data_IF_243746595623
#
_entry.id   IF_243746595623
#
_cell.length_a   1.000
_cell.length_b   1.000
_cell.length_c   1.000
_cell.angle_alpha   90.00
_cell.angle_beta   90.00
_cell.angle_gamma   90.00
#
_symmetry.space_group_name_H-M   'P 1'
#
loop_
_entity.id
_entity.type
_entity.pdbx_description
1 polymer ?
#
# COMPACT_ATOMS: atom_id res chain seq x y z
N UNK A 1 71.74 3.11 -8.32
CA UNK A 1 71.42 2.71 -6.85
C UNK A 1 69.04 2.64 -7.82
N UNK A 2 68.95 1.27 -7.56
CA UNK A 2 67.61 1.22 -7.29
C UNK A 2 66.74 1.76 -8.49
N UNK A 3 66.00 0.91 -9.13
CA UNK A 3 64.40 0.35 -9.54
C UNK A 3 63.32 1.35 -8.78
N UNK A 4 62.43 1.37 -9.54
CA UNK A 4 60.95 0.77 -9.53
C UNK A 4 59.79 0.85 -10.54
N UNK A 5 59.76 0.00 -11.81
CA UNK A 5 58.60 -0.17 -12.60
C UNK A 5 57.57 -0.71 -11.32
N UNK A 6 56.44 -0.93 -11.42
CA UNK A 6 55.18 -1.92 -11.36
C UNK A 6 54.04 -1.48 -11.98
N UNK A 7 53.41 -1.65 -13.10
CA UNK A 7 52.00 -1.68 -13.42
C UNK A 7 50.79 -2.02 -12.79
N UNK A 8 50.21 -1.34 -12.66
CA UNK A 8 48.58 -1.48 -11.84
C UNK A 8 47.78 -2.84 -12.55
N UNK A 9 47.48 -3.89 -11.35
CA UNK A 9 46.41 -4.98 -11.82
C UNK A 9 45.16 -4.40 -11.41
N UNK A 10 44.25 -4.70 -12.16
CA UNK A 10 43.05 -5.15 -12.09
C UNK A 10 42.90 -6.60 -12.24
N UNK A 11 41.76 -6.50 -11.14
CA UNK A 11 41.14 -7.91 -11.41
C UNK A 11 39.83 -8.40 -12.23
N UNK A 12 40.26 -9.61 -13.39
CA UNK A 12 39.30 -9.83 -14.05
C UNK A 12 38.84 -11.42 -13.69
N UNK A 13 37.18 -10.90 -13.32
CA UNK A 13 36.76 -12.46 -12.60
C UNK A 13 36.05 -13.13 -13.67
N UNK A 14 36.68 -14.33 -13.60
CA UNK A 14 36.32 -15.60 -14.48
C UNK A 14 34.82 -16.05 -14.09
N UNK A 15 34.21 -16.89 -14.78
CA UNK A 15 33.40 -17.59 -14.87
C UNK A 15 33.69 -19.04 -14.55
N UNK A 16 33.63 -19.65 -13.12
CA UNK A 16 33.42 -21.08 -12.53
C UNK A 16 32.53 -22.00 -13.73
N UNK A 17 33.80 -23.30 -14.21
CA UNK A 17 32.60 -24.43 -14.23
C UNK A 17 31.81 -25.08 -12.96
N UNK A 18 30.50 -25.80 -13.02
CA UNK A 18 30.10 -26.64 -12.43
C UNK A 18 29.23 -27.87 -13.04
N UNK A 19 30.12 -28.42 -12.85
CA UNK A 19 29.62 -30.09 -12.98
C UNK A 19 27.95 -30.15 -13.79
N UNK A 20 27.98 -31.18 -14.68
CA UNK A 20 26.32 -32.05 -14.81
C UNK A 20 26.41 -33.17 -13.62
N UNK A 21 25.26 -32.95 -12.87
CA UNK A 21 25.16 -34.60 -12.21
C UNK A 21 23.50 -34.81 -12.86
N UNK A 22 23.21 -36.21 -13.79
CA UNK A 22 21.83 -36.20 -14.21
C UNK A 22 21.16 -37.25 -13.23
N UNK A 23 19.72 -36.58 -12.83
CA UNK A 23 18.72 -38.19 -12.21
C UNK A 23 17.44 -37.80 -12.60
N UNK A 24 16.79 -38.00 -13.06
CA UNK A 24 15.16 -38.45 -12.78
C UNK A 24 14.25 -37.85 -11.86
N UNK A 25 13.19 -37.49 -11.89
CA UNK A 25 11.80 -38.41 -12.34
C UNK A 25 10.70 -37.24 -12.76
N UNK A 26 9.92 -37.82 -14.17
CA UNK A 26 8.44 -37.33 -13.79
C UNK A 26 7.60 -36.53 -13.41
N UNK A 27 6.67 -35.86 -13.40
CA UNK A 27 5.11 -35.80 -13.40
C UNK A 27 4.75 -35.12 -14.51
N UNK A 28 3.89 -35.74 -15.29
CA UNK A 28 2.79 -35.63 -16.68
C UNK A 28 1.63 -34.47 -16.05
N UNK A 29 1.00 -33.64 -16.60
CA UNK A 29 -0.20 -32.70 -16.76
C UNK A 29 -0.85 -32.91 -18.45
N UNK A 30 -2.09 -34.17 -18.15
CA UNK A 30 -2.16 -33.86 -19.48
C UNK A 30 -3.83 -32.55 -19.44
N UNK A 31 -4.03 -32.00 -20.42
CA UNK A 31 -5.11 -31.75 -20.97
C UNK A 31 -5.22 -31.03 -22.55
N UNK A 32 -5.79 -31.94 -23.51
CA UNK A 32 -6.80 -31.34 -24.48
C UNK A 32 -6.04 -30.88 -25.87
N UNK A 33 -6.09 -31.67 -26.91
CA UNK A 33 -6.26 -31.57 -28.57
C UNK A 33 -7.86 -30.59 -28.77
N UNK A 34 -7.94 -29.98 -29.60
CA UNK A 34 -8.38 -30.39 -30.95
C UNK A 34 -7.15 -29.72 -32.06
N UNK A 35 -7.36 -30.07 -33.58
CA UNK A 35 -7.92 -30.71 -34.49
C UNK A 35 -7.52 -30.77 -35.48
N UNK A 36 -7.01 -32.26 -36.22
CA UNK A 36 -7.17 -31.90 -37.77
C UNK A 36 -6.93 -31.09 -38.49
N UNK A 37 -5.77 -31.16 -40.01
CA UNK A 37 -5.96 -31.18 -40.89
C UNK A 37 -4.73 -32.17 -41.87
N UNK A 38 -5.45 -32.96 -43.36
CA UNK A 38 -4.42 -33.92 -44.12
C UNK A 38 -3.35 -33.01 -44.57
N UNK A 39 -1.97 -33.19 -44.99
CA UNK A 39 -1.57 -34.67 -45.28
C UNK A 39 -0.75 -34.93 -46.73
N UNK A 40 -0.09 -35.22 -46.88
CA UNK A 40 1.00 -35.92 -47.76
C UNK A 40 1.93 -36.72 -47.46
N UNK A 41 2.10 -38.08 -47.93
CA UNK A 41 2.94 -39.10 -47.74
C UNK A 41 4.05 -38.77 -49.34
N UNK A 42 4.89 -38.82 -49.63
CA UNK A 42 5.31 -39.48 -50.37
C UNK A 42 6.94 -40.09 -49.72
N UNK A 43 7.41 -41.67 -50.47
CA UNK A 43 8.28 -42.76 -49.87
C UNK A 43 9.59 -42.43 -50.47
N UNK A 44 10.46 -43.19 -49.87
CA UNK A 44 11.82 -43.69 -50.82
C UNK A 44 12.82 -42.73 -50.11
N UNK A 45 14.00 -43.31 -50.17
CA UNK A 45 14.44 -44.89 -49.42
C UNK A 45 15.86 -44.55 -49.32
N UNK A 46 16.04 -45.78 -47.87
CA UNK A 46 17.64 -45.45 -47.67
C UNK A 46 18.04 -46.66 -48.68
N UNK A 47 19.75 -46.36 -48.67
CA UNK A 47 20.57 -46.96 -48.76
C UNK A 47 22.48 -46.24 -49.18
N UNK A 48 22.95 -46.15 -48.18
CA UNK A 48 24.08 -45.97 -47.47
C UNK A 48 25.37 -46.04 -49.23
N UNK A 49 25.86 -45.13 -49.20
CA UNK A 49 27.51 -45.27 -49.36
C UNK A 49 28.19 -44.19 -49.13
N UNK A 50 29.23 -44.19 -48.12
CA UNK A 50 30.16 -42.96 -47.11
C UNK A 50 31.17 -42.06 -48.54
N UNK A 51 30.79 -41.55 -47.97
CA UNK A 51 32.48 -40.41 -48.10
C UNK A 51 32.28 -39.38 -46.96
N UNK A 52 33.29 -39.19 -46.75
CA UNK A 52 34.20 -38.27 -45.46
C UNK A 52 33.88 -36.72 -46.13
N UNK A 53 33.34 -35.67 -45.78
CA UNK A 53 33.24 -34.69 -46.03
C UNK A 53 33.08 -33.33 -44.54
N UNK A 54 34.42 -32.33 -44.69
CA UNK A 54 34.69 -31.78 -43.24
C UNK A 54 33.21 -30.78 -43.74
N UNK A 55 32.87 -30.67 -42.03
CA UNK A 55 31.71 -29.51 -42.32
C UNK A 55 32.29 -28.16 -41.17
N UNK A 56 32.62 -27.11 -42.25
CA UNK A 56 32.63 -25.92 -41.57
C UNK A 56 31.49 -25.72 -41.19
N UNK A 57 31.09 -25.42 -39.91
CA UNK A 57 29.84 -24.81 -39.64
C UNK A 57 30.14 -23.18 -39.89
N UNK A 58 29.49 -22.52 -40.68
CA UNK A 58 29.08 -21.36 -40.74
C UNK A 58 28.13 -21.22 -40.23
N UNK A 59 28.38 -20.17 -39.13
CA UNK A 59 27.34 -19.48 -37.87
C UNK A 59 26.97 -18.51 -39.17
N UNK A 60 25.47 -18.48 -39.78
CA UNK A 60 24.41 -17.70 -39.68
C UNK A 60 24.53 -16.66 -39.22
N UNK A 61 25.06 -15.32 -39.31
CA UNK A 61 24.69 -14.44 -38.62
C UNK A 61 22.94 -13.93 -39.70
N UNK A 62 22.46 -14.40 -39.08
CA UNK A 62 21.13 -13.81 -39.14
C UNK A 62 21.22 -12.59 -38.70
N UNK A 63 20.80 -11.06 -39.45
CA UNK A 63 20.96 -9.63 -39.56
C UNK A 63 19.70 -9.56 -37.91
N UNK A 64 20.36 -8.60 -37.62
CA UNK A 64 19.52 -7.57 -36.31
C UNK A 64 18.72 -6.93 -36.84
N UNK A 65 17.10 -7.33 -37.10
CA UNK A 65 16.20 -6.77 -37.43
C UNK A 65 16.14 -5.37 -36.47
N UNK A 66 16.41 -4.26 -36.36
CA UNK A 66 16.21 -3.09 -35.86
C UNK A 66 14.96 -3.00 -35.49
N UNK A 67 13.90 -2.69 -34.64
CA UNK A 67 12.71 -3.00 -34.33
C UNK A 67 12.43 -1.18 -34.30
N UNK A 68 12.14 -0.72 -35.33
CA UNK A 68 11.96 0.81 -35.58
C UNK A 68 10.62 0.90 -34.92
N UNK A 69 10.49 1.22 -33.76
CA UNK A 69 9.49 1.70 -32.64
C UNK A 69 8.48 3.12 -33.80
N UNK A 70 7.65 2.77 -34.91
CA UNK A 70 6.90 3.63 -35.35
C UNK A 70 5.63 4.16 -34.60
N UNK A 71 6.07 5.39 -33.58
CA UNK A 71 4.89 6.12 -32.69
C UNK A 71 4.08 6.40 -33.37
N UNK A 72 3.13 5.58 -33.86
CA UNK A 72 1.81 5.90 -34.17
C UNK A 72 0.61 6.31 -33.39
N UNK A 73 1.04 6.94 -32.52
CA UNK A 73 -0.65 7.41 -31.17
C UNK A 73 -1.23 7.68 -31.87
N UNK A 74 -2.58 7.04 -32.13
CA UNK A 74 -3.82 8.27 -32.83
C UNK A 74 -4.33 8.77 -31.04
N UNK A 75 -4.25 9.53 -30.59
CA UNK A 75 -4.63 10.00 -29.25
C UNK A 75 -5.75 10.26 -30.26
N UNK A 76 -7.31 9.58 -29.64
CA UNK A 76 -8.33 10.20 -29.79
C UNK A 76 -8.34 10.94 -28.62
N UNK A 77 -8.83 12.54 -29.38
CA UNK A 77 -8.40 13.98 -29.09
C UNK A 77 -9.49 14.53 -27.26
N UNK A 78 -9.78 13.25 -26.69
CA UNK A 78 -9.98 12.98 -24.83
C UNK A 78 -8.86 13.14 -24.22
N UNK A 79 -7.42 13.56 -24.83
CA UNK A 79 -6.32 13.50 -23.65
C UNK A 79 -6.55 14.82 -22.66
N UNK A 80 -6.93 14.51 -21.62
CA UNK A 80 -6.97 15.93 -20.85
C UNK A 80 -5.82 16.61 -21.20
N UNK A 81 -5.67 17.71 -21.86
CA UNK A 81 -5.07 18.66 -21.65
C UNK A 81 -4.76 19.30 -20.32
N UNK A 82 -3.29 19.17 -20.06
CA UNK A 82 -2.75 19.49 -18.90
C UNK A 82 -3.18 20.79 -18.74
N UNK A 83 -3.78 20.14 -17.25
CA UNK A 83 -4.59 22.02 -16.69
C UNK A 83 -3.30 22.78 -16.81
N UNK A 84 -3.75 23.89 -16.80
CA UNK A 84 -2.61 24.66 -16.70
C UNK A 84 -2.05 25.00 -15.53
N UNK A 85 -0.37 23.91 -15.26
CA UNK A 85 -0.13 24.06 -13.67
C UNK A 85 0.34 25.70 -13.46
N UNK A 86 -0.02 26.09 -12.65
CA UNK A 86 0.41 27.34 -12.01
C UNK A 86 0.54 27.05 -10.70
N UNK A 87 1.76 27.17 -10.33
CA UNK A 87 1.98 26.83 -8.59
C UNK A 87 1.35 27.43 -7.12
N UNK A 88 1.33 29.54 -8.23
CA UNK A 88 0.61 29.90 -7.34
C UNK A 88 -0.93 30.33 -7.61
N UNK A 89 -1.63 29.00 -7.38
CA UNK A 89 -3.11 28.79 -7.73
C UNK A 89 -3.80 30.06 -6.93
N UNK A 90 -4.39 30.68 -6.81
CA UNK A 90 -5.50 31.50 -5.95
C UNK A 90 -6.86 30.54 -5.26
N UNK A 91 -6.71 29.51 -5.76
CA UNK A 91 -8.20 28.75 -5.42
C UNK A 91 -7.69 27.64 -4.47
N UNK A 92 -6.54 27.75 -4.28
CA UNK A 92 -5.42 26.09 -3.69
C UNK A 92 -4.83 27.15 -2.29
N UNK A 93 -4.95 26.67 -1.09
CA UNK A 93 -3.78 26.79 -0.09
C UNK A 93 -3.20 26.07 0.59
N UNK A 94 -1.57 26.33 0.85
CA UNK A 94 -0.67 25.66 1.48
C UNK A 94 -1.45 24.62 2.69
N UNK A 95 -0.96 23.73 2.76
CA UNK A 95 -1.39 22.82 4.60
C UNK A 95 0.16 21.75 4.67
N UNK A 96 0.07 21.96 6.04
CA UNK A 96 1.23 20.85 6.30
C UNK A 96 -0.06 19.75 7.21
N UNK A 97 0.82 18.37 7.44
CA UNK A 97 0.45 16.98 7.94
C UNK A 97 0.59 17.42 9.49
N UNK A 98 -0.64 17.27 10.51
CA UNK A 98 -0.36 16.30 11.43
C UNK A 98 -0.07 15.81 12.42
N UNK A 99 0.83 15.60 12.84
CA UNK A 99 0.85 14.28 14.13
C UNK A 99 -0.27 13.61 14.46
N UNK A 100 -1.26 13.03 13.74
CA UNK A 100 -2.84 12.70 14.54
C UNK A 100 -2.81 11.09 14.13
N UNK A 101 -3.23 10.15 14.95
CA UNK A 101 -2.88 8.95 14.76
C UNK A 101 -4.88 8.53 14.52
N UNK A 102 -5.52 9.20 15.35
CA UNK A 102 -7.03 8.84 14.81
C UNK A 102 -8.13 10.16 15.06
N UNK A 103 -9.11 9.58 14.24
CA UNK A 103 -10.20 10.52 14.28
C UNK A 103 -11.72 9.98 14.72
N UNK A 104 -12.11 10.58 15.85
CA UNK A 104 -13.89 9.96 15.88
C UNK A 104 -14.64 10.66 16.21
N UNK A 105 -16.13 10.36 15.75
CA UNK A 105 -17.35 11.86 15.91
C UNK A 105 -17.72 10.53 17.00
N UNK A 106 -18.76 11.42 17.86
CA UNK A 106 -19.73 11.05 19.41
C UNK A 106 -20.36 11.71 20.06
N UNK A 107 -20.65 11.34 21.45
CA UNK A 107 -21.66 12.45 22.03
C UNK A 107 -20.95 13.57 22.06
N UNK A 108 -19.54 13.42 22.92
CA UNK A 108 -18.73 14.35 22.52
C UNK A 108 -18.02 15.49 21.80
N UNK A 109 -18.67 15.20 20.82
CA UNK A 109 -18.02 15.82 19.06
C UNK A 109 -17.13 15.20 18.68
N UNK A 110 -16.31 15.92 17.67
CA UNK A 110 -15.81 14.91 16.57
C UNK A 110 -14.08 15.56 17.51
N UNK A 111 -13.35 14.19 17.89
CA UNK A 111 -12.04 14.42 18.56
C UNK A 111 -11.03 14.03 17.26
N UNK A 112 -9.84 14.70 17.66
CA UNK A 112 -8.32 13.90 16.76
C UNK A 112 -7.71 13.53 18.13
N UNK A 113 -7.47 12.54 18.11
CA UNK A 113 -6.08 12.29 18.77
C UNK A 113 -4.77 12.29 18.02
N UNK A 114 -3.84 13.02 18.64
CA UNK A 114 -2.34 13.11 18.20
C UNK A 114 -1.69 12.16 18.97
N UNK A 115 -0.88 12.04 18.30
CA UNK A 115 0.22 11.20 18.52
C UNK A 115 0.70 11.00 20.03
N UNK A 116 1.12 12.51 20.34
CA UNK A 116 1.58 12.89 21.90
C UNK A 116 0.30 12.73 22.74
N UNK A 117 -0.52 11.49 22.69
CA UNK A 117 -1.73 11.69 23.19
C UNK A 117 -2.63 12.78 23.62
N UNK A 118 -2.33 13.96 22.95
CA UNK A 118 -3.34 15.21 23.42
C UNK A 118 -4.66 14.49 22.55
N UNK A 119 -6.08 15.00 23.06
CA UNK A 119 -6.92 14.76 22.43
C UNK A 119 -7.45 16.59 22.00
N UNK A 120 -7.63 16.48 20.36
CA UNK A 120 -8.17 17.94 19.97
C UNK A 120 -10.03 17.50 19.90
N UNK A 121 -10.65 17.86 20.76
CA UNK A 121 -12.04 18.43 20.48
C UNK A 121 -12.09 19.45 18.96
N UNK A 122 -13.22 19.49 18.20
CA UNK A 122 -13.05 19.98 17.02
C UNK A 122 -14.72 19.82 16.61
N UNK A 123 -15.35 21.53 16.24
CA UNK A 123 -16.01 21.04 15.43
C UNK A 123 -16.15 21.74 13.79
N UNK A 124 -17.22 21.36 13.06
CA UNK A 124 -17.56 21.92 11.51
C UNK A 124 -17.15 23.25 11.61
N UNK A 125 -16.67 23.89 10.51
CA UNK A 125 -16.02 25.31 10.26
C UNK A 125 -17.53 26.13 9.88
N UNK A 126 -18.55 24.82 8.56
CA UNK A 126 -19.48 25.24 8.18
C UNK A 126 -20.80 24.17 8.87
N UNK A 127 -21.58 25.59 9.45
CA UNK A 127 -22.96 24.68 10.28
C UNK A 127 -23.83 23.98 9.64
N UNK A 128 -23.59 24.13 8.56
CA UNK A 128 -24.38 23.40 6.87
C UNK A 128 -23.67 21.78 6.59
N UNK A 129 -22.50 21.78 7.34
CA UNK A 129 -21.98 20.30 7.18
C UNK A 129 -22.93 19.52 7.78
N UNK A 130 -23.84 19.35 8.20
CA UNK A 130 -24.71 18.49 9.46
C UNK A 130 -23.92 18.06 10.50
N UNK A 131 -24.61 17.48 11.45
CA UNK A 131 -24.10 16.64 12.21
C UNK A 131 -23.35 15.17 12.00
N UNK A 132 -21.76 15.04 12.41
CA UNK A 132 -20.86 13.97 11.52
C UNK A 132 -21.81 12.42 12.06
N UNK A 133 -22.26 11.98 11.43
CA UNK A 133 -22.50 10.30 11.95
C UNK A 133 -21.47 9.78 13.32
N UNK A 134 -22.73 9.32 14.29
CA UNK A 134 -21.17 8.75 15.41
C UNK A 134 -20.54 7.74 14.80
N UNK A 135 -19.23 7.84 14.70
CA UNK A 135 -18.65 6.57 14.16
C UNK A 135 -17.37 5.99 14.94
N UNK A 136 -17.08 4.97 15.25
CA UNK A 136 -15.92 4.51 15.97
C UNK A 136 -14.64 4.91 15.31
N UNK A 137 -13.39 5.35 16.34
CA UNK A 137 -11.99 5.39 16.14
C UNK A 137 -11.59 5.06 14.61
N UNK A 138 -11.42 5.98 13.85
CA UNK A 138 -10.63 5.65 12.64
C UNK A 138 -9.49 5.79 12.43
N UNK A 139 -8.29 5.51 11.47
CA UNK A 139 -7.34 6.24 11.04
C UNK A 139 -7.27 7.48 10.66
N UNK A 140 -6.62 8.57 10.49
CA UNK A 140 -6.62 10.05 9.64
C UNK A 140 -5.46 10.27 9.52
N UNK A 141 -5.33 11.02 8.44
CA UNK A 141 -4.31 11.63 8.12
C UNK A 141 -5.27 13.22 7.89
N UNK A 142 -4.26 14.20 8.61
CA UNK A 142 -4.62 15.62 9.46
C UNK A 142 -3.85 16.31 8.52
N UNK A 143 -5.20 17.37 7.49
CA UNK A 143 -4.14 18.59 7.32
C UNK A 143 -4.64 20.01 7.61
N UNK A 144 -3.52 20.53 8.11
CA UNK A 144 -3.84 21.90 8.74
C UNK A 144 -3.63 23.16 7.75
N UNK A 145 -4.58 23.85 7.67
CA UNK A 145 -4.35 25.07 6.59
C UNK A 145 -3.14 25.66 7.21
N UNK A 146 -2.00 26.62 6.13
CA UNK A 146 -1.64 27.74 6.72
C UNK A 146 -1.60 28.92 5.75
N UNK A 147 -2.98 29.45 5.92
CA UNK A 147 -3.72 30.52 5.59
C UNK A 147 -3.78 31.49 6.47
N UNK A 148 -3.37 31.01 8.22
CA UNK A 148 -3.89 31.60 9.31
C UNK A 148 -5.26 31.07 9.67
N UNK A 149 -5.76 30.27 9.10
CA UNK A 149 -7.15 30.06 9.85
C UNK A 149 -7.33 29.09 10.66
N UNK A 150 -6.48 28.20 10.39
CA UNK A 150 -5.98 27.34 11.59
C UNK A 150 -7.08 26.32 11.16
N UNK A 151 -7.24 25.74 10.22
CA UNK A 151 -8.55 24.52 9.90
C UNK A 151 -7.84 23.00 9.63
N UNK A 152 -8.69 22.36 10.39
CA UNK A 152 -8.22 21.07 10.10
C UNK A 152 -9.06 20.85 9.21
N UNK A 153 -8.30 19.56 7.80
CA UNK A 153 -9.18 18.91 7.21
C UNK A 153 -8.79 17.60 7.27
N UNK A 154 -9.45 16.21 7.92
CA UNK A 154 -9.17 15.60 8.63
C UNK A 154 -9.52 14.37 7.10
N UNK A 155 -8.78 13.27 6.59
CA UNK A 155 -8.69 12.83 5.32
C UNK A 155 -9.58 11.14 6.40
N UNK A 156 -9.91 10.69 6.36
CA UNK A 156 -10.25 8.81 6.66
C UNK A 156 -9.14 8.13 5.83
N UNK A 157 -8.73 7.38 6.37
CA UNK A 157 -7.75 6.22 5.73
C UNK A 157 -7.43 4.87 6.34
N UNK A 158 -7.31 4.24 5.75
CA UNK A 158 -6.83 2.74 6.02
C UNK A 158 -5.32 2.97 7.12
N UNK A 159 -5.38 2.08 7.75
CA UNK A 159 -4.08 2.10 8.97
C UNK A 159 -2.89 1.78 8.01
N UNK A 160 -2.23 1.02 7.17
CA UNK A 160 -1.19 0.97 6.28
C UNK A 160 -0.66 2.36 5.63
N UNK A 161 -1.52 3.13 5.12
CA UNK A 161 -1.29 4.44 4.85
C UNK A 161 -0.61 5.32 5.87
N UNK A 162 -1.61 5.88 6.97
CA UNK A 162 -0.73 6.69 8.28
C UNK A 162 0.12 6.03 8.67
N UNK A 163 0.58 4.89 8.70
CA UNK A 163 1.77 4.54 9.64
C UNK A 163 2.51 4.65 8.48
N UNK A 164 2.60 4.92 7.52
CA UNK A 164 3.56 4.74 6.60
C UNK A 164 3.70 6.55 5.89
N UNK A 165 2.96 7.20 6.25
CA UNK A 165 3.09 8.61 6.50
C UNK A 165 3.96 8.89 7.58
N UNK A 166 3.34 8.69 8.60
CA UNK A 166 4.24 9.06 10.40
C UNK A 166 5.53 8.07 10.62
N UNK A 167 6.20 7.41 9.78
CA UNK A 167 6.81 6.69 9.58
C UNK A 167 7.75 7.69 9.08
N UNK A 168 7.31 8.41 7.71
CA UNK A 168 7.78 9.18 6.83
C UNK A 168 8.49 10.64 7.35
N UNK A 169 7.07 10.86 8.17
CA UNK A 169 7.15 12.41 9.02
C UNK A 169 8.31 11.96 10.33
N UNK A 170 8.74 11.17 10.67
CA UNK A 170 9.59 11.10 11.99
C UNK A 170 10.64 10.50 11.80
N UNK A 171 10.71 9.99 10.06
CA UNK A 171 12.18 9.87 9.48
C UNK A 171 12.87 8.61 9.88
N UNK A 172 11.54 7.51 10.33
CA UNK A 172 12.19 6.31 10.33
C UNK A 172 12.08 5.20 9.57
N UNK A 173 13.36 4.20 9.30
CA UNK A 173 14.03 4.42 7.62
C UNK A 173 13.10 2.67 8.28
N UNK A 174 12.59 2.00 6.99
CA UNK A 174 12.07 0.66 7.20
C UNK A 174 12.47 -0.10 5.68
N UNK A 175 12.73 -0.89 6.44
CA UNK A 175 13.78 -1.92 5.57
C UNK A 175 13.91 -2.56 4.59
N UNK A 176 12.69 -2.29 3.47
CA UNK A 176 12.49 -2.57 2.12
C UNK A 176 12.09 -1.38 2.05
N UNK A 177 12.21 -0.95 0.34
CA UNK A 177 11.44 0.28 -0.30
C UNK A 177 10.21 0.25 -0.02
N UNK A 178 9.07 0.74 0.39
CA UNK A 178 7.74 1.31 0.09
C UNK A 178 7.46 1.81 -1.10
N UNK A 179 6.17 1.06 -1.71
CA UNK A 179 5.41 1.91 -2.78
C UNK A 179 5.72 3.26 -3.08
N UNK A 180 5.76 4.21 -2.13
CA UNK A 180 6.12 5.68 -1.99
C UNK A 180 7.29 6.23 -2.43
N UNK A 181 8.62 5.34 -1.84
CA UNK A 181 10.14 4.93 -2.32
C UNK A 181 10.66 4.61 -3.46
N UNK A 182 9.75 3.70 -4.07
CA UNK A 182 9.72 3.34 -5.31
C UNK A 182 8.99 4.33 -6.55
N UNK A 183 8.09 5.11 -6.01
CA UNK A 183 7.06 6.21 -6.98
C UNK A 183 8.19 7.17 -7.37
N UNK A 184 8.80 7.58 -6.03
CA UNK A 184 10.18 8.68 -5.85
C UNK A 184 11.38 8.62 -7.08
N UNK A 185 11.77 7.18 -6.98
CA UNK A 185 13.12 6.62 -7.29
C UNK A 185 12.73 6.57 -9.02
N UNK A 186 11.47 5.90 -9.24
CA UNK A 186 11.30 6.14 -10.78
C UNK A 186 10.92 7.36 -11.37
N UNK A 187 10.42 8.49 -10.15
CA UNK A 187 10.42 9.68 -11.33
C UNK A 187 11.75 10.47 -11.43
N UNK A 188 12.63 9.97 -10.22
CA UNK A 188 14.15 10.54 -10.89
C UNK A 188 14.98 9.70 -11.59
N UNK A 189 14.74 8.61 -11.54
CA UNK A 189 15.28 7.63 -12.97
C UNK A 189 14.77 8.48 -14.79
N UNK A 190 13.91 8.90 -14.29
CA UNK A 190 12.56 9.13 -15.71
C UNK A 190 12.81 10.20 -15.95
N UNK A 191 13.97 11.41 -15.11
CA UNK A 191 14.26 12.61 -15.31
C UNK A 191 13.31 13.42 -15.09
N UNK A 192 12.07 12.96 -14.57
CA UNK A 192 11.24 13.96 -13.85
C UNK A 192 11.23 13.91 -12.18
N UNK A 193 10.61 15.49 -11.90
CA UNK A 193 10.47 16.12 -10.65
C UNK A 193 8.98 15.78 -9.85
N UNK A 194 8.70 15.70 -9.07
CA UNK A 194 7.69 15.99 -8.17
C UNK A 194 7.69 17.47 -8.03
N UNK A 195 6.52 18.41 -7.86
CA UNK A 195 6.25 19.44 -7.79
C UNK A 195 5.54 19.96 -6.76
N UNK A 196 4.62 19.48 -6.52
CA UNK A 196 3.24 19.35 -5.71
C UNK A 196 2.11 18.66 -5.82
N UNK A 197 1.53 18.04 -4.97
CA UNK A 197 0.02 17.98 -4.56
C UNK A 197 -0.82 18.51 -3.97
N UNK A 198 -2.32 18.53 -4.92
CA UNK A 198 -3.34 19.19 -4.50
C UNK A 198 -4.76 17.79 -4.56
N UNK A 199 -5.12 18.50 -3.22
CA UNK A 199 -6.50 17.67 -2.68
C UNK A 199 -7.53 18.60 -3.47
N UNK A 200 -7.95 18.46 -4.45
CA UNK A 200 -9.22 19.22 -5.28
C UNK A 200 -10.64 19.09 -4.93
N UNK A 201 -11.21 17.58 -5.10
CA UNK A 201 -12.60 17.88 -4.88
C UNK A 201 -13.03 16.82 -3.74
N UNK A 202 -14.08 16.41 -3.71
CA UNK A 202 -14.71 15.33 -2.56
C UNK A 202 -15.97 14.96 -3.34
N UNK A 203 -16.13 13.74 -3.34
CA UNK A 203 -17.37 13.54 -4.34
C UNK A 203 -17.61 12.25 -3.49
N UNK A 204 -19.17 11.88 -3.43
CA UNK A 204 -19.56 11.02 -2.02
C UNK A 204 -18.73 10.57 -1.30
N UNK A 205 -18.69 11.59 -0.80
CA UNK A 205 -17.59 11.45 0.56
C UNK A 205 -16.03 10.94 0.23
N UNK A 206 -15.83 10.54 -1.04
CA UNK A 206 -14.04 10.25 -1.63
C UNK A 206 -14.28 11.81 -1.80
N UNK A 207 -12.67 11.87 -1.25
CA UNK A 207 -11.66 12.75 -1.74
C UNK A 207 -10.78 12.88 -2.99
N UNK A 208 -10.37 13.76 -3.81
CA UNK A 208 -9.69 12.84 -5.09
C UNK A 208 -7.85 14.30 -4.42
N UNK A 209 -7.29 14.05 -5.29
CA UNK A 209 -6.24 14.44 -5.06
C UNK A 209 -5.08 14.08 -6.57
N UNK A 210 -4.69 15.07 -6.91
CA UNK A 210 -3.71 15.37 -8.01
C UNK A 210 -2.01 15.55 -7.71
N UNK A 211 -1.17 14.65 -8.08
CA UNK A 211 0.22 14.85 -8.01
C UNK A 211 0.47 15.42 -9.20
N UNK A 212 1.34 16.26 -9.53
CA UNK A 212 2.20 17.30 -10.46
C UNK A 212 3.54 16.59 -10.65
N UNK A 213 4.01 16.71 -11.72
CA UNK A 213 5.10 16.63 -12.07
C UNK A 213 5.98 17.23 -12.93
N UNK A 214 7.29 17.59 -13.17
CA UNK A 214 7.91 18.17 -14.57
C UNK A 214 8.72 17.61 -14.58
N UNK A 215 9.80 17.60 -16.22
CA UNK A 215 11.01 17.19 -16.81
C UNK A 215 11.71 18.15 -16.30
N UNK A 216 12.66 17.20 -16.04
CA UNK A 216 14.04 18.36 -15.24
C UNK A 216 14.47 18.76 -16.17
N UNK A 217 14.84 20.49 -15.91
CA UNK A 217 15.51 21.63 -17.13
C UNK A 217 14.01 22.03 -17.33
N UNK A 218 13.16 21.01 -18.05
CA UNK A 218 11.62 22.06 -18.18
C UNK A 218 10.24 22.41 -17.05
N UNK A 219 10.47 23.10 -16.74
CA UNK A 219 9.16 23.50 -16.00
C UNK A 219 7.76 23.86 -16.38
N UNK A 220 8.07 24.18 -17.79
CA UNK A 220 6.44 24.62 -18.22
C UNK A 220 6.02 23.23 -19.08
N UNK A 221 6.62 21.83 -18.88
CA UNK A 221 6.25 20.84 -19.26
C UNK A 221 5.81 20.22 -17.91
N UNK A 222 4.51 20.52 -17.51
CA UNK A 222 4.03 19.85 -16.62
C UNK A 222 2.71 18.52 -16.19
N UNK A 223 2.73 17.56 -16.13
CA UNK A 223 2.11 16.25 -16.12
C UNK A 223 1.26 15.91 -14.71
N UNK A 224 0.14 15.50 -14.84
CA UNK A 224 -0.86 15.18 -13.46
C UNK A 224 -1.13 14.19 -12.95
N UNK A 225 -1.06 13.21 -12.41
CA UNK A 225 -1.98 11.59 -12.09
C UNK A 225 -2.91 12.41 -11.22
N UNK A 226 -4.02 11.64 -11.42
CA UNK A 226 -4.58 11.26 -10.62
C UNK A 226 -4.67 10.51 -9.23
N UNK A 227 -4.52 10.28 -8.00
CA UNK A 227 -4.39 9.73 -6.83
C UNK A 227 -5.42 9.57 -5.78
N UNK A 228 -5.64 8.83 -4.67
CA UNK A 228 -6.09 8.70 -3.77
C UNK A 228 -5.28 10.29 -2.73
N UNK A 229 -5.41 10.97 -1.74
CA UNK A 229 -5.22 11.62 -1.07
C UNK A 229 -4.34 11.47 -0.28
N UNK A 230 -4.52 9.95 0.06
CA UNK A 230 -3.61 9.46 0.95
C UNK A 230 -2.16 8.74 0.39
N UNK A 231 -2.65 8.81 -0.93
CA UNK A 231 -1.21 8.21 -1.35
C UNK A 231 -0.36 9.53 -2.00
N UNK A 232 -1.37 10.30 -2.83
CA UNK A 232 -0.55 12.28 -3.09
C UNK A 232 0.53 12.31 -1.62
N UNK A 233 -0.38 12.72 -0.35
CA UNK A 233 0.61 13.29 0.26
C UNK A 233 1.75 12.47 0.84
N UNK A 234 1.60 11.10 0.78
CA UNK A 234 2.76 10.38 1.04
C UNK A 234 3.55 10.30 0.12
N UNK A 235 3.86 10.20 -0.79
CA UNK A 235 4.39 10.82 -1.84
C UNK A 235 5.22 12.52 -1.39
N UNK A 236 4.16 13.46 -1.57
CA UNK A 236 4.90 14.46 -1.49
C UNK A 236 5.69 14.64 -0.11
N UNK A 237 5.16 14.35 1.09
CA UNK A 237 6.21 13.80 2.25
C UNK A 237 7.65 13.64 1.81
N UNK A 238 8.22 12.37 0.97
CA UNK A 238 8.96 12.22 0.82
C UNK A 238 9.76 12.84 -0.03
N UNK A 239 9.23 13.21 -1.04
CA UNK A 239 9.49 14.32 -2.46
C UNK A 239 10.15 15.63 -1.34
N UNK A 240 9.38 16.35 0.23
CA UNK A 240 10.00 17.34 0.35
C UNK A 240 9.32 18.56 -0.51
N UNK A 241 8.04 18.49 -0.90
CA UNK A 241 7.21 19.19 -1.46
C UNK A 241 5.88 19.69 -1.40
N UNK A 242 5.54 21.02 -1.68
CA UNK A 242 4.32 21.53 -1.05
C UNK A 242 2.63 20.28 -1.24
N UNK A 243 1.96 20.46 -0.16
CA UNK A 243 0.82 19.55 -0.04
C UNK A 243 0.00 21.30 -0.34
N UNK A 244 -1.15 21.09 -1.31
CA UNK A 244 -1.92 21.98 -1.04
C UNK A 244 -3.28 21.46 -1.36
N UNK A 245 -4.24 22.45 -0.69
CA UNK A 245 -6.01 21.67 -0.55
C UNK A 245 -6.71 23.26 -1.21
N UNK A 246 -7.89 22.39 -2.09
CA UNK A 246 -8.64 23.63 -2.34
C UNK A 246 -9.51 24.49 -1.38
N UNK A 247 -9.52 25.97 -1.37
CA UNK A 247 -10.09 26.89 -0.70
C UNK A 247 -11.50 26.32 -0.32
N UNK A 248 -12.51 26.26 -1.07
CA UNK A 248 -14.03 25.68 -1.33
C UNK A 248 -13.84 24.52 0.02
N UNK A 249 -13.12 23.29 -0.23
CA UNK A 249 -13.19 22.43 0.38
C UNK A 249 -12.42 22.53 1.81
N UNK A 250 -11.37 23.00 1.92
CA UNK A 250 -10.87 23.38 3.57
C UNK A 250 -11.82 23.89 4.00
N UNK A 251 -12.57 24.83 3.70
CA UNK A 251 -13.55 25.90 4.16
C UNK A 251 -14.87 24.91 4.45
N UNK A 252 -15.47 24.12 3.57
CA UNK A 252 -16.90 23.22 3.57
C UNK A 252 -16.27 22.47 4.47
N UNK A 253 -15.25 21.92 4.29
CA UNK A 253 -15.29 20.42 5.68
C UNK A 253 -14.11 20.31 6.93
N UNK A 254 -13.53 21.58 6.72
CA UNK A 254 -12.62 21.80 7.47
C UNK A 254 -13.41 21.53 9.10
N UNK A 255 -12.36 21.35 9.62
CA UNK A 255 -12.87 21.48 10.94
C UNK A 255 -12.12 22.78 12.33
N UNK A 256 -12.74 23.66 13.08
CA UNK A 256 -11.94 24.55 14.04
C UNK A 256 -11.86 23.72 15.28
N UNK A 257 -10.83 23.48 16.08
CA UNK A 257 -10.89 23.14 17.24
C UNK A 257 -11.03 24.28 18.48
N UNK A 258 -11.56 23.43 18.99
CA UNK A 258 -12.60 23.98 20.09
C UNK A 258 -11.51 23.96 21.41
N UNK A 259 -11.13 22.84 21.76
CA UNK A 259 -10.58 22.44 22.94
C UNK A 259 -9.28 21.72 22.37
N UNK A 260 -8.23 21.77 23.41
CA UNK A 260 -7.24 20.95 23.30
C UNK A 260 -6.37 20.46 24.99
N UNK A 261 -7.23 19.12 25.33
CA UNK A 261 -6.68 18.15 26.56
C UNK A 261 -5.93 17.63 26.38
N UNK A 262 -4.73 18.25 27.65
CA UNK A 262 -3.39 17.14 27.92
C UNK A 262 -4.07 16.11 28.96
N UNK A 263 -3.76 14.91 28.71
CA UNK A 263 -4.12 13.79 29.94
C UNK A 263 -3.53 14.53 30.84
N UNK A 264 -4.27 14.54 32.51
CA UNK A 264 -3.56 15.47 33.52
C UNK A 264 -2.94 13.97 34.15
N UNK A 265 -2.22 13.76 34.92
CA UNK A 265 -1.20 13.37 35.67
C UNK A 265 -1.54 13.58 36.84
N UNK A 266 -3.05 12.68 37.30
CA UNK A 266 -3.08 12.58 38.42
C UNK A 266 -3.21 11.36 39.10
N UNK A 267 -2.91 11.02 40.73
CA UNK A 267 -2.42 9.55 41.01
C UNK A 267 -4.08 8.79 41.07
N UNK A 268 -4.02 7.31 40.60
CA UNK A 268 -5.44 6.85 40.48
C UNK A 268 -5.73 6.80 42.22
N UNK A 269 -6.87 6.82 42.59
CA UNK A 269 -7.75 6.48 43.72
C UNK A 269 -8.86 5.06 42.56
N UNK A 270 -8.84 4.41 43.40
CA UNK A 270 -9.43 2.90 42.64
C UNK A 270 -10.63 2.90 42.22
N UNK A 271 -11.27 3.70 40.90
CA UNK A 271 -11.96 3.30 40.35
C UNK A 271 -11.98 3.00 39.11
N UNK A 272 -11.57 1.81 38.68
CA UNK A 272 -12.01 1.50 36.86
C UNK A 272 -11.79 2.29 35.88
N UNK A 273 -10.44 2.43 35.63
CA UNK A 273 -9.97 2.93 34.52
C UNK A 273 -8.88 1.98 33.62
N UNK A 274 -8.88 1.43 32.32
CA UNK A 274 -8.25 0.46 31.69
C UNK A 274 -8.25 0.38 30.19
N UNK A 275 -7.45 1.10 29.81
CA UNK A 275 -6.76 0.97 28.21
C UNK A 275 -7.26 -0.45 27.79
N UNK A 276 -8.34 -0.40 26.75
CA UNK A 276 -8.35 -1.75 25.67
C UNK A 276 -7.50 -1.27 24.67
N UNK A 277 -6.43 -1.95 24.58
CA UNK A 277 -5.77 -2.37 23.44
C UNK A 277 -5.19 -3.46 23.78
N UNK A 278 -4.59 -3.29 24.87
CA UNK A 278 -3.18 -4.40 25.29
C UNK A 278 -3.42 -5.74 26.52
N UNK A 279 -4.70 -5.36 27.45
CA UNK A 279 -4.85 -6.26 28.49
C UNK A 279 -5.92 -7.11 28.63
N UNK A 280 -6.45 -7.01 27.24
CA UNK A 280 -7.77 -8.05 27.15
C UNK A 280 -7.22 -9.23 26.79
N UNK A 281 -5.96 -9.97 26.49
CA UNK A 281 -5.24 -10.85 26.64
C UNK A 281 -4.56 -12.09 28.21
N UNK A 282 -4.70 -10.88 29.65
CA UNK A 282 -4.25 -11.26 30.09
C UNK A 282 -5.08 -12.21 31.16
N UNK A 283 -5.49 -13.51 31.13
CA UNK A 283 -6.29 -14.01 31.87
C UNK A 283 -6.53 -13.81 33.41
N UNK A 284 -7.55 -12.98 33.44
CA UNK A 284 -7.86 -12.87 34.94
C UNK A 284 -8.36 -13.86 35.72
N UNK A 285 -7.86 -15.28 35.53
CA UNK A 285 -8.62 -16.80 36.14
C UNK A 285 -9.47 -16.85 36.02
N UNK A 286 -10.89 -15.99 35.58
CA UNK A 286 -11.93 -16.40 35.47
C UNK A 286 -12.58 -17.46 34.45
N UNK A 287 -13.10 -18.42 35.02
CA UNK A 287 -13.56 -19.06 33.71
C UNK A 287 -14.83 -18.56 32.71
N UNK A 288 -14.06 -17.79 31.75
CA UNK A 288 -14.52 -17.09 30.73
C UNK A 288 -15.86 -18.09 30.14
N UNK A 289 -16.66 -17.95 29.33
CA UNK A 289 -17.34 -18.85 28.54
C UNK A 289 -16.33 -18.62 26.87
N UNK A 290 -15.80 -17.51 26.66
CA UNK A 290 -15.54 -17.47 25.23
C UNK A 290 -14.24 -18.70 25.42
N UNK A 291 -13.88 -18.27 26.38
CA UNK A 291 -12.38 -19.87 26.45
C UNK A 291 -12.51 -21.08 26.07
N UNK A 292 -13.92 -21.08 27.18
CA UNK A 292 -14.38 -22.68 27.15
C UNK A 292 -15.11 -22.84 25.29
N UNK A 293 -15.29 -22.24 24.62
CA UNK A 293 -15.96 -21.78 22.88
C UNK A 293 -14.82 -22.28 22.25
N UNK A 294 -13.24 -21.68 22.84
CA UNK A 294 -12.12 -21.51 22.14
C UNK A 294 -11.78 -22.75 22.37
N UNK A 295 -11.59 -22.88 23.96
CA UNK A 295 -10.87 -24.90 23.47
C UNK A 295 -11.86 -25.42 23.07
N UNK A 296 -13.15 -25.22 23.01
CA UNK A 296 -13.71 -26.92 22.22
C UNK A 296 -13.77 -26.55 20.50
N UNK A 297 -13.18 -25.52 20.36
CA UNK A 297 -12.96 -25.27 18.71
C UNK A 297 -11.45 -25.24 18.31
N UNK A 298 -10.50 -25.32 19.13
CA UNK A 298 -9.04 -25.66 19.39
C UNK A 298 -9.02 -27.44 19.22
N UNK A 299 -9.72 -28.15 20.04
CA UNK A 299 -9.28 -29.80 19.87
C UNK A 299 -10.09 -30.33 18.56
N UNK A 300 -10.95 -29.40 18.49
CA UNK A 300 -12.12 -30.16 16.76
C UNK A 300 -10.94 -29.56 16.19
N UNK A 301 -10.09 -28.80 15.89
CA UNK A 301 -9.38 -28.45 14.81
C UNK A 301 -7.41 -29.38 15.27
N UNK A 302 -7.68 -29.25 16.07
CA UNK A 302 -6.39 -30.47 16.44
C UNK A 302 -6.61 -31.80 15.53
N UNK A 303 -8.10 -32.85 15.87
CA UNK A 303 -8.53 -34.02 15.64
C UNK A 303 -8.46 -33.75 14.21
N UNK A 304 -9.21 -32.69 13.36
CA UNK A 304 -9.04 -32.44 11.83
C UNK A 304 -7.48 -32.48 11.90
N UNK A 305 -6.97 -32.03 12.07
CA UNK A 305 -5.26 -32.01 11.83
C UNK A 305 -4.24 -33.48 11.74
N UNK A 306 -4.99 -33.86 12.74
CA UNK A 306 -4.35 -35.53 13.27
C UNK A 306 -5.47 -36.38 12.41
N UNK A 307 -6.54 -36.06 11.25
CA UNK A 307 -7.08 -37.13 10.43
C UNK A 307 -8.12 -37.93 11.55
N UNK A 308 -8.64 -37.72 12.83
CA UNK A 308 -9.68 -38.06 13.75
C UNK A 308 -10.76 -37.56 13.27
N UNK A 309 -11.55 -38.03 12.08
CA UNK A 309 -12.61 -37.33 11.93
C UNK A 309 -14.02 -37.77 12.91
N UNK A 310 -13.80 -38.75 13.29
CA UNK A 310 -14.68 -39.24 14.55
C UNK A 310 -14.89 -38.62 15.74
N UNK A 311 -13.35 -38.18 16.31
CA UNK A 311 -13.23 -37.33 17.57
C UNK A 311 -13.69 -35.52 16.81
N UNK A 312 -13.63 -35.22 15.95
CA UNK A 312 -13.60 -33.88 15.02
C UNK A 312 -14.89 -33.99 15.29
N UNK A 313 -16.41 -34.67 14.89
CA UNK A 313 -17.11 -34.70 14.67
C UNK A 313 -18.01 -34.80 16.25
N UNK A 314 -17.52 -35.96 17.49
CA UNK A 314 -18.01 -35.59 18.51
C UNK A 314 -17.72 -34.07 19.19
N UNK A 315 -16.91 -33.61 19.26
CA UNK A 315 -16.26 -32.25 19.09
C UNK A 315 -16.97 -30.86 19.01
N UNK A 316 -17.60 -31.06 17.23
CA UNK A 316 -18.64 -30.20 16.62
C UNK A 316 -19.84 -30.47 17.38
N UNK A 317 -20.19 -31.44 17.80
CA UNK A 317 -21.53 -31.97 18.31
C UNK A 317 -21.53 -31.02 19.87
N UNK A 318 -20.89 -31.23 20.31
CA UNK A 318 -20.25 -30.05 21.65
C UNK A 318 -20.10 -29.31 21.59
N UNK A 319 -19.49 -28.38 20.30
CA UNK A 319 -19.83 -27.27 20.40
C UNK A 319 -21.26 -26.37 20.03
N UNK A 320 -21.77 -27.35 19.21
CA UNK A 320 -23.35 -27.42 19.33
C UNK A 320 -24.31 -27.07 20.31
N UNK A 321 -24.12 -28.09 21.04
CA UNK A 321 -24.58 -28.32 22.19
C UNK A 321 -24.30 -27.23 23.15
N UNK A 322 -23.31 -26.46 23.29
CA UNK A 322 -22.38 -25.43 23.89
C UNK A 322 -22.88 -24.23 23.47
N UNK A 323 -23.30 -23.72 22.24
CA UNK A 323 -24.10 -22.70 21.65
C UNK A 323 -25.15 -22.55 21.33
N UNK A 324 -26.23 -23.60 22.04
CA UNK A 324 -27.46 -23.90 21.90
C UNK A 324 -27.53 -23.62 23.50
N UNK A 325 -27.08 -23.78 24.19
CA UNK A 325 -27.23 -23.68 25.83
C UNK A 325 -26.52 -22.45 26.28
N UNK A 326 -25.70 -21.55 25.19
CA UNK A 326 -25.79 -20.07 25.61
C UNK A 326 -26.79 -19.18 25.04
N UNK A 327 -27.83 -19.46 23.72
CA UNK A 327 -28.15 -18.87 23.49
C UNK A 327 -29.66 -18.74 24.37
N UNK A 328 -29.78 -19.98 24.98
CA UNK A 328 -31.23 -19.97 25.64
C UNK A 328 -30.80 -19.21 26.94
N UNK A 329 -29.68 -18.99 27.37
CA UNK A 329 -29.51 -17.89 28.80
C UNK A 329 -29.48 -16.63 28.19
N UNK A 330 -29.76 -16.09 26.92
CA UNK A 330 -29.55 -14.80 26.63
C UNK A 330 -30.96 -14.24 26.23
N UNK A 331 -32.39 -15.39 26.76
CA UNK A 331 -33.77 -14.76 26.44
C UNK A 331 -34.26 -15.01 27.74
N UNK A 332 -33.46 -15.05 28.99
CA UNK A 332 -34.14 -15.95 30.11
C UNK A 332 -32.77 -14.96 31.01
#
# INVERSE_FOLDING_TARGET
MRTLQSPAVCPAIRPGQVSACASSSLVSYNALKPTQFWGNRTKGGIVTKSRVTTTIIALRYKRRSSIKCVFSSHSDGNGSTAENFNENDEEFVNSSVVEALEVTSGAEGFMVKMRDGRQLRCAHNNPQGGHLPDYAPHPAIVLKMEDGTGLLLPIIVLEMPSVLLMAAMTNVQIARPTMYQVVKEMADKMGYQVRLVRVTKRVHEAYFAQLFLSKVGNASDCISFDLRPSDAINIAVRCKVPIQVNKYLAYSDGMRVIESRKPSTTPPTPASDGLLFTEQDRPNGQACLDTKEFNILSNMMLAVNEEKYDEAAEWRDKLGQFRAKRNLKKYT
#
